data_IF_784392048790
#
_entry.id   IF_784392048790
#
_cell.length_a   1.000
_cell.length_b   1.000
_cell.length_c   1.000
_cell.angle_alpha   90.00
_cell.angle_beta   90.00
_cell.angle_gamma   90.00
#
_symmetry.space_group_name_H-M   'P 1'
#
loop_
_entity.id
_entity.type
_entity.pdbx_description
1 polymer ?
#
# COMPACT_ATOMS: atom_id res chain seq x y z
N UNK A 1 -11.21 -14.68 16.69
CA UNK A 1 -12.24 -14.15 17.50
C UNK A 1 -12.07 -15.44 18.61
N UNK A 2 -12.45 -15.24 20.54
CA UNK A 2 -12.17 -15.92 21.34
C UNK A 2 -12.48 -17.36 20.98
N UNK A 3 -13.39 -18.07 20.17
CA UNK A 3 -13.90 -18.86 19.72
C UNK A 3 -12.68 -19.61 19.17
N UNK A 4 -11.95 -19.51 18.39
CA UNK A 4 -10.97 -19.54 17.38
C UNK A 4 -9.63 -19.95 18.53
N UNK A 5 -9.51 -19.42 19.56
CA UNK A 5 -8.48 -19.75 20.18
C UNK A 5 -8.65 -21.01 21.29
N UNK A 6 -9.82 -20.93 21.25
CA UNK A 6 -10.17 -22.26 22.14
C UNK A 6 -10.20 -24.11 21.63
N UNK A 7 -10.12 -23.58 19.89
CA UNK A 7 -9.86 -24.48 19.19
C UNK A 7 -8.23 -25.36 19.91
N UNK A 8 -7.35 -24.89 20.27
CA UNK A 8 -5.68 -25.01 20.74
C UNK A 8 -5.79 -25.57 21.91
N UNK A 9 -5.02 -26.04 22.22
CA UNK A 9 -4.11 -25.87 23.52
C UNK A 9 -3.33 -24.56 24.37
N UNK A 10 -3.13 -24.35 25.36
CA UNK A 10 -2.19 -23.42 25.06
C UNK A 10 -0.81 -23.52 25.21
N UNK A 11 -0.15 -24.74 25.31
CA UNK A 11 0.44 -25.65 24.70
C UNK A 11 0.90 -25.68 23.45
N UNK A 12 0.36 -26.02 22.58
CA UNK A 12 0.46 -26.32 21.17
C UNK A 12 1.26 -26.20 20.28
N UNK A 13 1.82 -24.82 20.68
CA UNK A 13 2.91 -24.57 20.09
C UNK A 13 4.16 -24.11 20.68
N UNK A 14 5.44 -24.86 20.37
CA UNK A 14 6.71 -24.62 20.97
C UNK A 14 7.46 -23.27 20.37
N UNK A 15 7.22 -23.20 19.17
CA UNK A 15 7.29 -21.24 18.76
C UNK A 15 6.65 -20.66 18.26
N UNK A 16 6.16 -19.53 18.64
CA UNK A 16 5.07 -18.81 18.05
C UNK A 16 5.81 -17.32 17.74
N UNK A 17 5.46 -16.84 16.20
CA UNK A 17 6.49 -15.34 15.41
C UNK A 17 4.88 -14.78 15.05
N UNK A 18 5.25 -13.97 15.47
CA UNK A 18 4.12 -12.61 15.55
C UNK A 18 5.24 -11.22 14.08
N UNK A 19 4.58 -11.31 13.17
CA UNK A 19 4.45 -10.79 12.03
C UNK A 19 4.08 -8.98 12.49
N UNK A 20 4.56 -7.95 12.13
CA UNK A 20 4.29 -7.00 12.61
C UNK A 20 3.82 -6.61 13.45
N UNK A 21 4.46 -7.10 14.43
CA UNK A 21 4.62 -6.88 16.05
C UNK A 21 4.07 -5.35 16.74
N UNK A 22 4.44 -4.64 15.95
CA UNK A 22 4.11 -3.70 16.29
C UNK A 22 2.43 -2.96 16.73
N UNK A 23 2.02 -4.05 16.02
CA UNK A 23 0.59 -4.05 16.39
C UNK A 23 0.37 -4.84 17.82
N UNK A 24 0.90 -5.54 18.42
CA UNK A 24 1.21 -6.41 19.81
C UNK A 24 0.28 -5.75 20.58
N UNK A 25 0.15 -4.57 20.79
CA UNK A 25 -0.48 -3.74 21.48
C UNK A 25 -2.02 -3.40 21.90
N UNK A 26 -2.58 -3.91 20.72
CA UNK A 26 -4.14 -4.01 20.79
C UNK A 26 -4.48 -5.29 21.37
N UNK A 27 -5.85 -5.08 21.31
CA UNK A 27 -6.48 -6.22 22.68
C UNK A 27 -6.29 -7.64 22.40
N UNK A 28 -6.68 -7.85 20.77
CA UNK A 28 -6.84 -8.92 19.94
C UNK A 28 -5.38 -10.02 19.86
N UNK A 29 -4.61 -9.26 19.93
CA UNK A 29 -2.96 -9.80 19.56
C UNK A 29 -2.57 -10.21 21.84
N UNK A 30 -3.01 -8.78 22.66
CA UNK A 30 -3.03 -9.36 23.72
C UNK A 30 -3.59 -10.56 24.37
N UNK A 31 -5.17 -10.63 23.80
CA UNK A 31 -5.52 -11.89 24.30
C UNK A 31 -4.72 -13.13 23.39
N UNK A 32 -4.09 -13.13 22.40
CA UNK A 32 -3.69 -14.69 21.84
C UNK A 32 -2.06 -15.06 22.50
N UNK A 33 -0.86 -13.66 23.14
CA UNK A 33 -0.61 -13.94 24.19
C UNK A 33 -0.44 -13.88 25.10
N UNK A 34 -1.47 -13.93 25.84
CA UNK A 34 -1.75 -14.20 27.39
C UNK A 34 -2.26 -15.79 27.14
N UNK A 35 -2.79 -16.59 26.15
CA UNK A 35 -3.30 -17.75 25.65
C UNK A 35 -2.35 -18.45 25.77
N UNK A 36 -1.50 -18.47 24.79
CA UNK A 36 -0.54 -19.09 24.10
C UNK A 36 0.93 -19.32 25.35
N UNK A 37 1.15 -20.68 25.57
CA UNK A 37 2.70 -21.20 26.79
C UNK A 37 3.40 -21.31 25.62
N UNK A 38 4.11 -20.90 24.68
CA UNK A 38 5.17 -21.42 23.73
C UNK A 38 6.80 -21.27 24.52
N UNK A 39 7.27 -21.96 24.08
CA UNK A 39 9.24 -21.85 24.80
C UNK A 39 9.47 -20.42 24.42
N UNK A 40 9.00 -20.52 22.76
CA UNK A 40 9.92 -19.39 22.31
C UNK A 40 8.74 -18.33 21.52
N UNK A 41 9.00 -17.08 21.95
CA UNK A 41 8.29 -15.86 21.15
C UNK A 41 9.05 -15.33 20.22
N UNK A 42 9.07 -14.84 18.85
CA UNK A 42 9.64 -14.18 17.93
C UNK A 42 8.51 -13.46 17.67
N UNK A 43 9.00 -11.60 17.73
CA UNK A 43 8.51 -10.54 17.25
C UNK A 43 9.27 -9.83 15.92
N UNK A 44 8.75 -9.85 14.54
CA UNK A 44 9.60 -8.86 13.77
C UNK A 44 8.37 -7.72 13.15
N UNK A 45 8.97 -6.54 12.89
CA UNK A 45 8.07 -5.39 12.57
C UNK A 45 9.69 -4.53 12.07
N UNK A 46 8.89 -4.13 11.12
CA UNK A 46 9.90 -2.98 10.54
C UNK A 46 9.65 -1.12 10.95
N UNK A 47 8.84 -1.10 11.92
CA UNK A 47 8.15 -0.07 12.54
C UNK A 47 8.41 0.24 14.22
N UNK A 48 9.58 -0.05 14.54
CA UNK A 48 9.16 -0.65 16.12
C UNK A 48 8.82 0.24 16.87
N UNK A 49 9.02 1.76 16.46
CA UNK A 49 8.71 2.72 17.25
C UNK A 49 7.41 3.67 17.25
N UNK A 50 6.65 3.49 18.01
CA UNK A 50 4.78 3.51 18.11
C UNK A 50 4.49 5.23 18.47
N UNK A 51 4.11 5.71 17.58
CA UNK A 51 3.55 7.65 18.30
C UNK A 51 2.57 6.91 19.19
N UNK A 52 1.64 6.06 19.74
CA UNK A 52 1.26 5.74 20.97
C UNK A 52 1.64 5.33 22.10
N UNK A 53 3.09 5.70 22.51
CA UNK A 53 3.86 5.43 23.67
C UNK A 53 3.62 3.99 24.01
N UNK A 54 3.49 2.96 23.37
CA UNK A 54 3.21 1.65 23.93
C UNK A 54 4.32 0.87 23.49
N UNK A 55 5.47 0.41 24.14
CA UNK A 55 6.67 -0.18 23.82
C UNK A 55 6.42 -1.45 24.11
N UNK A 56 6.63 -2.02 22.86
CA UNK A 56 6.79 -3.36 22.36
C UNK A 56 7.92 -3.83 22.48
N UNK A 57 9.25 -2.98 22.76
CA UNK A 57 10.30 -4.38 23.49
C UNK A 57 9.95 -4.99 24.42
N UNK A 58 9.39 -4.23 25.76
CA UNK A 58 8.51 -4.84 26.95
C UNK A 58 7.94 -6.19 26.46
N UNK A 59 7.49 -6.67 25.65
CA UNK A 59 6.72 -7.76 25.32
C UNK A 59 7.71 -9.04 25.28
N UNK A 60 8.91 -8.46 24.77
CA UNK A 60 10.14 -9.68 24.59
C UNK A 60 11.37 -8.72 25.98
N UNK A 61 11.00 -8.90 26.87
CA UNK A 61 11.93 -8.29 27.89
C UNK A 61 13.47 -7.27 27.40
N UNK A 62 12.83 -6.40 26.43
CA UNK A 62 14.08 -6.02 25.54
C UNK A 62 15.34 -6.87 24.57
N UNK A 63 14.71 -7.91 24.85
CA UNK A 63 15.56 -9.05 23.63
C UNK A 63 15.59 -8.43 22.53
N UNK A 64 16.17 -7.96 21.75
CA UNK A 64 16.75 -7.46 20.24
C UNK A 64 17.78 -8.52 19.66
N UNK A 65 17.06 -9.85 18.31
CA UNK A 65 17.94 -10.77 18.25
C UNK A 65 18.43 -9.72 17.04
N UNK A 66 17.91 -9.02 16.19
CA UNK A 66 18.24 -8.44 15.21
C UNK A 66 17.77 -6.94 14.77
N UNK A 67 18.60 -6.37 14.26
CA UNK A 67 18.36 -4.86 14.24
C UNK A 67 18.94 -4.78 12.70
N UNK A 68 18.12 -3.61 12.10
CA UNK A 68 18.51 -3.02 10.42
C UNK A 68 17.64 -2.06 10.14
N UNK A 69 18.67 -1.18 10.17
CA UNK A 69 18.16 0.63 9.94
C UNK A 69 17.51 0.52 8.29
N UNK A 70 16.71 1.38 7.77
CA UNK A 70 16.65 1.81 6.30
C UNK A 70 18.06 2.60 5.98
N UNK A 71 18.90 2.70 6.38
CA UNK A 71 20.17 3.65 6.04
C UNK A 71 20.96 2.75 5.79
N UNK A 72 21.10 1.63 6.66
CA UNK A 72 22.01 0.45 6.74
C UNK A 72 21.61 -0.35 5.60
N UNK A 73 20.43 -0.67 5.29
CA UNK A 73 19.65 -1.82 4.57
C UNK A 73 20.39 -1.35 3.36
N UNK A 74 20.10 0.40 2.89
CA UNK A 74 20.33 0.55 1.52
C UNK A 74 21.85 0.29 1.30
N UNK A 75 22.47 0.75 2.47
CA UNK A 75 24.23 1.14 2.32
C UNK A 75 25.02 -0.88 2.05
N UNK A 76 23.93 -1.67 2.12
CA UNK A 76 24.45 -3.50 2.33
C UNK A 76 23.29 -3.88 1.14
N UNK A 77 23.06 -3.26 -0.13
CA UNK A 77 22.41 -3.42 -1.04
C UNK A 77 21.26 -4.52 -0.93
N UNK A 78 20.57 -4.44 0.30
CA UNK A 78 19.69 -5.19 0.60
C UNK A 78 18.35 -4.74 0.30
N UNK A 79 18.04 -3.28 0.29
CA UNK A 79 17.00 -2.24 -0.58
C UNK A 79 17.50 -1.88 -2.00
N UNK A 80 16.76 -1.71 -2.63
CA UNK A 80 16.94 -0.97 -4.36
C UNK A 80 16.95 0.71 -3.47
N UNK A 81 18.02 1.76 -4.13
CA UNK A 81 18.12 3.06 -4.08
C UNK A 81 16.84 3.21 -4.12
N UNK A 82 16.23 4.59 -3.47
CA UNK A 82 15.21 5.45 -4.09
C UNK A 82 15.14 6.82 -3.94
N UNK A 83 14.82 7.50 -4.11
CA UNK A 83 14.13 9.12 -4.03
C UNK A 83 13.27 9.48 -3.48
N UNK A 84 13.17 10.10 -2.43
CA UNK A 84 11.66 10.55 -1.86
C UNK A 84 11.40 11.84 -1.84
N UNK A 85 10.17 12.26 -2.31
CA UNK A 85 9.64 13.19 -2.30
C UNK A 85 8.56 13.86 -1.99
N UNK A 86 8.53 15.21 -1.11
CA UNK A 86 7.23 15.36 -0.03
C UNK A 86 6.70 16.66 -0.54
N UNK A 87 5.50 15.89 -1.67
CA UNK A 87 4.66 17.09 -1.75
C UNK A 87 3.42 17.80 -1.25
N UNK A 88 3.64 19.29 -1.41
CA UNK A 88 2.51 19.66 -0.93
C UNK A 88 0.95 19.44 -1.09
N UNK A 89 0.04 19.59 -0.33
CA UNK A 89 -1.27 19.08 -0.91
C UNK A 89 -1.79 20.76 -1.97
N UNK A 90 -2.95 20.10 -2.86
CA UNK A 90 -3.20 21.31 -3.82
C UNK A 90 -4.03 21.68 -3.14
N UNK A 91 -4.13 23.10 -3.23
CA UNK A 91 -5.24 23.96 -3.02
C UNK A 91 -6.39 23.90 -4.14
N UNK A 92 -7.73 23.73 -3.70
CA UNK A 92 -8.79 23.60 -4.60
C UNK A 92 -9.67 24.87 -3.74
N UNK A 93 -9.80 25.60 -4.83
CA UNK A 93 -10.85 26.96 -4.46
C UNK A 93 -10.38 27.64 -3.11
N UNK A 94 -8.86 27.34 -2.73
CA UNK A 94 -8.37 28.29 -1.43
C UNK A 94 -8.31 27.14 -0.34
N UNK A 95 -8.45 26.58 -0.17
CA UNK A 95 -8.67 25.31 0.76
C UNK A 95 -7.68 23.80 0.37
N UNK A 96 -6.62 24.40 1.09
CA UNK A 96 -5.62 23.17 1.54
C UNK A 96 -6.09 21.65 1.85
N UNK A 97 -6.26 20.89 0.70
CA UNK A 97 -6.84 19.36 0.92
C UNK A 97 -5.55 18.63 1.93
N UNK A 98 -5.51 18.55 3.26
CA UNK A 98 -4.46 18.09 4.33
C UNK A 98 -5.28 17.10 5.22
N UNK A 99 -4.39 16.42 5.85
CA UNK A 99 -4.60 15.06 6.58
C UNK A 99 -6.28 15.38 7.43
N UNK A 100 -5.98 16.68 7.61
CA UNK A 100 -7.06 17.47 8.81
C UNK A 100 -8.48 17.80 8.11
N UNK A 101 -8.27 17.89 6.20
CA UNK A 101 -9.45 18.28 5.65
C UNK A 101 -10.26 16.86 5.86
N UNK A 102 -11.62 17.19 5.85
CA UNK A 102 -12.42 15.92 6.28
C UNK A 102 -12.78 15.19 4.80
N UNK A 103 -12.17 14.06 5.07
CA UNK A 103 -11.69 13.03 3.97
C UNK A 103 -13.23 12.79 2.93
N UNK A 104 -14.37 13.22 3.89
CA UNK A 104 -16.10 13.37 3.51
C UNK A 104 -15.96 13.94 2.24
N UNK A 105 -14.86 14.87 1.92
CA UNK A 105 -14.87 15.68 0.50
C UNK A 105 -14.82 15.34 -0.97
N UNK A 106 -15.04 13.14 -0.69
CA UNK A 106 -14.75 12.27 -1.48
C UNK A 106 -14.12 13.20 -3.58
N UNK A 107 -15.41 14.37 -3.57
CA UNK A 107 -15.12 14.96 -4.81
C UNK A 107 -13.99 15.65 -5.02
N UNK A 108 -13.43 16.13 -4.41
CA UNK A 108 -11.64 16.60 -4.00
C UNK A 108 -10.95 15.63 -4.81
N UNK A 109 -11.11 14.43 -3.64
CA UNK A 109 -10.05 13.33 -4.15
C UNK A 109 -10.18 12.39 -5.08
N UNK A 110 -11.41 12.73 -6.00
CA UNK A 110 -11.03 11.97 -7.32
C UNK A 110 -11.47 13.24 -8.22
N UNK A 111 -10.85 14.69 -8.44
CA UNK A 111 -11.15 15.88 -9.20
C UNK A 111 -10.17 15.55 -10.06
N UNK A 112 -10.30 16.03 -11.14
CA UNK A 112 -9.27 16.34 -12.01
C UNK A 112 -8.42 17.10 -12.54
N UNK A 113 -8.63 17.98 -11.56
CA UNK A 113 -7.28 18.84 -10.80
C UNK A 113 -6.45 17.90 -10.27
N UNK A 114 -6.76 17.13 -9.21
CA UNK A 114 -5.84 16.69 -8.47
C UNK A 114 -5.39 15.32 -9.53
N UNK A 115 -6.36 14.73 -10.09
CA UNK A 115 -5.98 13.22 -10.86
C UNK A 115 -4.61 13.86 -11.96
N UNK A 116 -5.05 15.13 -12.83
CA UNK A 116 -3.67 15.94 -13.65
C UNK A 116 -2.63 16.48 -12.41
N UNK A 117 -2.43 17.29 -11.99
CA UNK A 117 -1.64 17.26 -10.61
C UNK A 117 -0.58 16.20 -10.43
N UNK A 118 -1.28 14.94 -9.83
CA UNK A 118 -0.23 13.59 -9.60
C UNK A 118 0.36 13.23 -10.94
N UNK A 119 -0.68 13.05 -11.97
CA UNK A 119 0.49 12.80 -12.94
C UNK A 119 1.68 13.78 -13.60
N UNK A 120 1.46 14.92 -13.36
CA UNK A 120 2.34 16.50 -13.34
C UNK A 120 3.37 16.02 -12.70
N UNK A 121 2.79 16.08 -11.62
CA UNK A 121 4.49 15.75 -10.39
C UNK A 121 5.07 14.13 -10.71
N UNK A 122 4.42 13.33 -11.13
CA UNK A 122 5.23 11.93 -11.82
C UNK A 122 6.03 12.43 -12.44
N UNK A 123 5.46 13.12 -13.92
CA UNK A 123 6.30 13.40 -14.80
C UNK A 123 7.75 14.23 -14.51
N UNK A 124 7.27 15.48 -13.40
CA UNK A 124 8.17 16.05 -12.84
C UNK A 124 9.29 15.43 -11.94
N UNK A 125 9.27 14.61 -11.68
CA UNK A 125 10.27 13.94 -10.62
C UNK A 125 10.65 12.97 -11.52
N UNK A 126 10.07 12.38 -12.27
CA UNK A 126 10.75 11.05 -13.10
C UNK A 126 9.97 9.94 -12.86
N UNK A 127 11.42 8.96 -13.33
CA UNK A 127 10.46 7.64 -13.42
C UNK A 127 12.02 7.03 -13.46
N UNK A 128 12.14 5.55 -13.09
CA UNK A 128 13.28 4.70 -13.79
C UNK A 128 12.50 4.11 -14.94
N UNK A 129 13.21 3.69 -15.84
CA UNK A 129 13.33 3.15 -17.27
C UNK A 129 12.34 3.88 -18.23
N UNK A 130 11.82 3.31 -19.26
CA UNK A 130 11.09 3.92 -20.50
C UNK A 130 9.81 4.20 -20.41
N UNK A 131 9.35 3.51 -19.18
CA UNK A 131 7.63 3.89 -18.70
C UNK A 131 7.90 4.21 -17.46
N UNK A 132 6.19 4.89 -16.98
CA UNK A 132 6.05 4.83 -15.63
C UNK A 132 5.61 3.47 -15.12
N UNK A 133 6.03 3.57 -14.22
CA UNK A 133 5.48 2.32 -13.38
C UNK A 133 5.21 2.52 -12.03
N UNK A 134 4.18 2.43 -11.64
CA UNK A 134 4.08 2.57 -10.02
C UNK A 134 2.79 1.89 -8.94
N UNK A 135 2.52 2.16 -7.97
CA UNK A 135 1.35 1.41 -6.96
C UNK A 135 0.96 3.55 -6.43
N UNK A 136 -0.11 3.06 -6.65
CA UNK A 136 -0.96 4.52 -5.97
C UNK A 136 -2.22 4.13 -4.51
N UNK A 137 -1.73 4.47 -3.26
CA UNK A 137 -2.55 3.90 -2.39
C UNK A 137 -3.66 4.77 -1.95
N UNK A 138 -5.00 4.40 -1.91
CA UNK A 138 -6.37 5.26 -1.50
C UNK A 138 -6.94 4.99 -0.58
N UNK A 139 -7.50 6.13 -0.11
CA UNK A 139 -8.47 6.09 1.29
C UNK A 139 -9.24 4.80 0.89
N UNK A 140 -9.97 4.63 0.21
CA UNK A 140 -11.24 3.66 0.14
C UNK A 140 -11.27 3.27 -1.44
N UNK A 141 -11.87 2.00 -2.16
CA UNK A 141 -12.35 1.58 -3.29
C UNK A 141 -12.85 2.66 -3.99
N UNK A 142 -14.21 3.41 -3.45
CA UNK A 142 -14.44 4.39 -4.66
C UNK A 142 -13.19 5.42 -4.89
N UNK A 143 -12.74 6.12 -4.36
CA UNK A 143 -11.47 6.52 -5.12
C UNK A 143 -10.68 5.90 -5.81
N UNK A 144 -9.93 4.74 -5.53
CA UNK A 144 -9.34 3.84 -6.43
C UNK A 144 -10.44 3.87 -7.55
N UNK A 145 -11.22 3.68 -7.99
CA UNK A 145 -12.15 2.95 -9.24
C UNK A 145 -12.46 4.55 -9.43
N UNK A 146 -12.92 5.74 -9.40
CA UNK A 146 -12.60 6.51 -10.06
C UNK A 146 -11.54 7.46 -10.44
N UNK A 147 -9.77 7.40 -9.93
CA UNK A 147 -8.93 7.40 -10.25
C UNK A 147 -8.29 6.51 -11.24
N UNK A 148 -8.39 5.51 -10.57
CA UNK A 148 -8.25 4.73 -12.35
C UNK A 148 -8.90 4.73 -13.11
N UNK A 149 -10.09 5.54 -13.44
CA UNK A 149 -10.87 5.68 -14.60
C UNK A 149 -10.40 6.97 -15.35
N UNK A 150 -10.41 8.01 -14.40
CA UNK A 150 -9.69 9.35 -15.51
C UNK A 150 -8.08 8.74 -15.80
N UNK A 151 -7.02 8.25 -15.03
CA UNK A 151 -5.84 7.91 -15.67
C UNK A 151 -5.70 7.26 -16.88
N UNK A 152 -6.44 5.91 -16.74
CA UNK A 152 -7.15 5.47 -17.74
C UNK A 152 -7.47 6.56 -19.34
N UNK A 153 -8.10 7.30 -18.72
CA UNK A 153 -8.85 8.16 -19.74
C UNK A 153 -7.49 9.37 -20.62
N UNK A 154 -6.41 9.79 -19.87
CA UNK A 154 -5.14 9.93 -19.64
C UNK A 154 -4.54 9.33 -20.59
N UNK A 155 -4.46 8.32 -20.83
CA UNK A 155 -3.66 7.18 -21.49
C UNK A 155 -2.48 6.37 -20.66
N UNK A 156 -3.12 6.51 -19.17
CA UNK A 156 -2.06 5.52 -18.61
C UNK A 156 -3.09 3.79 -18.38
N UNK A 157 -2.66 3.08 -18.28
CA UNK A 157 -3.03 2.21 -18.13
C UNK A 157 -3.05 1.55 -16.68
N UNK A 158 -4.00 1.22 -15.45
CA UNK A 158 -4.12 0.63 -14.37
C UNK A 158 -5.21 0.29 -14.08
N UNK A 159 -5.43 -0.67 -13.05
CA UNK A 159 -5.59 -1.76 -12.33
C UNK A 159 -6.25 -1.45 -11.19
N UNK A 160 -7.24 -1.93 -10.74
CA UNK A 160 -7.49 -1.50 -9.07
C UNK A 160 -7.74 -2.91 -8.82
N UNK A 161 -6.47 -2.83 -7.39
CA UNK A 161 -7.14 -3.54 -6.45
C UNK A 161 -7.53 -3.57 -5.43
N UNK A 162 -8.28 -4.52 -4.63
CA UNK A 162 -9.28 -4.52 -3.47
C UNK A 162 -9.06 -5.77 -2.54
N UNK A 163 -9.44 -5.11 -1.34
CA UNK A 163 -9.69 -6.85 -0.52
C UNK A 163 -10.25 -7.92 -1.09
N UNK A 164 -11.38 -7.58 -2.24
CA UNK A 164 -12.16 -8.60 -2.81
C UNK A 164 -11.63 -9.52 -4.33
N UNK A 165 -10.35 -8.71 -4.30
CA UNK A 165 -10.54 -9.42 -5.60
C UNK A 165 -9.17 -11.00 -5.01
N UNK A 166 -9.02 -11.96 -6.68
CA UNK A 166 -8.39 -13.23 -5.68
C UNK A 166 -7.14 -13.06 -6.25
N UNK A 167 -6.54 -14.11 -5.28
CA UNK A 167 -5.29 -13.91 -5.43
C UNK A 167 -4.48 -14.08 -7.27
N UNK A 168 -5.19 -14.54 -7.91
CA UNK A 168 -5.18 -14.93 -9.55
C UNK A 168 -4.71 -13.81 -9.88
N UNK A 169 -5.88 -12.63 -9.81
CA UNK A 169 -6.12 -11.06 -10.18
C UNK A 169 -4.76 -10.14 -9.54
N UNK A 170 -4.53 -10.92 -8.74
CA UNK A 170 -3.24 -9.64 -7.87
C UNK A 170 -2.24 -10.57 -8.41
N UNK A 171 -1.84 -11.00 -8.69
CA UNK A 171 -0.85 -12.51 -9.47
C UNK A 171 -0.83 -11.83 -10.50
N UNK A 172 -1.55 -11.68 -11.83
CA UNK A 172 -1.68 -10.94 -12.86
C UNK A 172 -1.86 -9.07 -13.04
N UNK A 173 -2.14 -8.54 -12.16
CA UNK A 173 -2.01 -7.18 -11.94
C UNK A 173 -0.40 -6.64 -11.76
N UNK A 174 0.22 -7.45 -11.00
CA UNK A 174 1.73 -8.14 -10.71
C UNK A 174 2.43 -7.97 -11.83
N UNK A 175 2.45 -9.04 -12.47
CA UNK A 175 3.14 -9.41 -13.20
C UNK A 175 2.46 -8.41 -14.65
N UNK A 176 1.71 -7.85 -14.16
CA UNK A 176 1.49 -6.96 -15.68
C UNK A 176 2.54 -5.80 -15.69
N UNK A 177 2.70 -5.07 -14.07
CA UNK A 177 3.33 -3.90 -13.76
C UNK A 177 4.86 -3.80 -14.27
N UNK A 178 5.55 -5.48 -13.70
CA UNK A 178 6.66 -6.04 -13.50
C UNK A 178 7.25 -6.23 -14.78
N UNK A 179 6.46 -6.92 -15.58
CA UNK A 179 7.14 -7.54 -17.12
C UNK A 179 7.50 -6.27 -18.00
N UNK A 180 8.65 -6.55 -18.43
CA UNK A 180 8.56 -5.21 -19.98
C UNK A 180 7.67 -5.83 -21.02
N UNK A 181 7.09 -4.65 -21.09
CA UNK A 181 5.74 -4.35 -22.71
C UNK A 181 6.34 -4.24 -23.78
N UNK A 182 6.49 -4.76 -24.57
CA UNK A 182 6.62 -4.19 -26.43
C UNK A 182 5.98 -2.71 -26.61
N UNK A 183 6.66 -2.39 -27.11
CA UNK A 183 5.91 -1.00 -28.07
C UNK A 183 4.51 -1.41 -28.69
N UNK A 184 3.88 -2.36 -29.27
CA UNK A 184 3.16 -3.28 -30.00
C UNK A 184 2.30 -3.50 -28.91
N UNK A 185 2.45 -3.63 -27.80
CA UNK A 185 1.08 -4.52 -27.09
C UNK A 185 1.04 -2.54 -26.42
N UNK A 186 1.74 -1.70 -25.92
CA UNK A 186 1.40 -0.59 -25.57
C UNK A 186 0.18 -0.21 -26.49
N UNK A 187 0.86 0.05 -27.99
CA UNK A 187 -0.08 0.66 -29.05
C UNK A 187 -1.48 -0.03 -29.11
N UNK A 188 -1.38 -0.92 -28.90
CA UNK A 188 -2.76 -1.99 -29.28
C UNK A 188 -3.93 -1.92 -28.35
N UNK A 189 -2.96 -1.14 -26.63
CA UNK A 189 -3.91 -0.98 -25.40
C UNK A 189 -4.61 -0.04 -25.69
N UNK A 190 -3.74 1.45 -26.46
CA UNK A 190 -3.87 2.11 -26.39
C UNK A 190 -5.18 2.60 -27.39
N UNK A 191 -5.40 1.55 -28.15
CA UNK A 191 -6.56 1.51 -29.48
C UNK A 191 -7.49 1.01 -28.81
N UNK A 192 -7.48 0.11 -28.01
CA UNK A 192 -8.80 0.02 -27.00
C UNK A 192 -9.35 0.85 -26.09
N UNK A 193 -8.40 1.41 -25.40
CA UNK A 193 -8.82 2.77 -24.21
C UNK A 193 -9.62 3.70 -25.35
N UNK A 194 -9.20 4.10 -26.52
CA UNK A 194 -9.96 4.99 -27.43
C UNK A 194 -11.07 4.13 -28.23
N UNK A 195 -11.02 2.85 -28.31
CA UNK A 195 -12.41 2.16 -28.76
C UNK A 195 -13.62 2.38 -27.77
N UNK A 196 -13.05 2.09 -26.50
CA UNK A 196 -14.18 2.18 -25.43
C UNK A 196 -14.58 3.75 -24.87
N UNK A 197 -13.66 4.96 -25.29
CA UNK A 197 -14.35 5.87 -24.48
C UNK A 197 -15.30 6.37 -25.84
N UNK A 198 -15.21 6.10 -27.28
CA UNK A 198 -15.76 6.03 -28.07
C UNK A 198 -17.24 5.44 -28.16
N UNK A 199 -17.35 4.13 -27.97
CA UNK A 199 -18.57 3.43 -27.10
C UNK A 199 -19.75 4.14 -26.45
N UNK A 200 -18.88 4.65 -25.18
CA UNK A 200 -19.66 5.30 -24.11
C UNK A 200 -20.26 6.66 -24.68
N UNK A 201 -19.74 7.55 -25.69
CA UNK A 201 -20.20 8.76 -26.08
C UNK A 201 -21.49 8.87 -26.71
N UNK A 202 -21.65 7.77 -27.65
CA UNK A 202 -22.94 7.00 -28.58
C UNK A 202 -24.33 6.55 -27.55
N UNK A 203 -24.66 7.02 -26.68
CA UNK A 203 -25.31 6.64 -25.69
C UNK A 203 -26.18 7.52 -24.95
#
# INVERSE_FOLDING_TARGET
KAETLERYKVDEFDWICIDEVHRAGSESYQKIMNYFHPDFWLGMTASPERTDGFDIFNLFDHNIAYEIRLQHALKEDLLCPFHYFGITDIEIDGETVDDKTDLRNFSYLVSDTRARYILEQANYFGHSGERVKGLIFCSGKKEAQELSTKFNEYGYYTTVLTGANSEKEREKAINLLTREVSTDEIEKHEKDICNHVKNDTDE
#
